data_IF_124163082638
#
_entry.id   IF_124163082638
#
_cell.length_a   1.000
_cell.length_b   1.000
_cell.length_c   1.000
_cell.angle_alpha   90.00
_cell.angle_beta   90.00
_cell.angle_gamma   90.00
#
_symmetry.space_group_name_H-M   'P 1'
#
loop_
_entity.id
_entity.type
_entity.pdbx_description
1 polymer ?
#
# COMPACT_ATOMS: atom_id res chain seq x y z
N UNK A 1 -3.21 14.53 23.66
CA UNK A 1 -3.71 13.08 23.14
C UNK A 1 -2.39 12.51 23.79
N UNK A 2 -2.69 10.92 24.68
CA UNK A 2 -1.35 10.07 24.79
C UNK A 2 -0.74 9.07 23.85
N UNK A 3 0.28 8.83 23.76
CA UNK A 3 0.74 8.00 22.75
C UNK A 3 -0.43 6.41 22.71
N UNK A 4 -1.20 6.07 23.72
CA UNK A 4 -2.02 4.82 24.13
C UNK A 4 -3.24 4.97 23.31
N UNK A 5 -4.00 6.62 23.51
CA UNK A 5 -4.83 6.65 23.03
C UNK A 5 -4.50 7.20 21.24
N UNK A 6 -3.41 7.61 20.69
CA UNK A 6 -2.99 7.50 19.51
C UNK A 6 -3.16 6.08 19.03
N UNK A 7 -2.25 5.34 19.67
CA UNK A 7 -2.64 4.03 18.97
C UNK A 7 -3.83 2.91 19.08
N UNK A 8 -4.61 3.82 19.82
CA UNK A 8 -5.92 2.68 20.59
C UNK A 8 -6.65 2.00 19.17
N UNK A 9 -6.87 0.40 19.08
CA UNK A 9 -7.35 0.25 17.75
C UNK A 9 -8.70 0.41 18.02
N UNK A 10 -9.46 0.99 18.72
CA UNK A 10 -10.92 1.36 18.34
C UNK A 10 -11.09 2.66 17.96
N UNK A 11 -10.14 3.83 18.00
CA UNK A 11 -10.39 5.05 17.68
C UNK A 11 -9.63 5.20 16.47
N UNK A 12 -8.89 4.00 16.46
CA UNK A 12 -8.14 4.06 14.89
C UNK A 12 -8.96 3.83 13.41
N UNK A 13 -9.76 2.29 14.07
CA UNK A 13 -11.27 1.79 13.43
C UNK A 13 -11.73 3.65 12.92
N UNK A 14 -12.36 3.85 14.03
CA UNK A 14 -13.55 4.57 13.76
C UNK A 14 -12.89 5.81 13.61
N UNK A 15 -11.84 6.72 13.12
CA UNK A 15 -11.25 7.17 12.69
C UNK A 15 -11.36 7.17 11.11
N UNK A 16 -10.78 6.02 10.80
CA UNK A 16 -10.81 5.59 9.32
C UNK A 16 -12.51 5.27 8.50
N UNK A 17 -12.71 5.19 9.32
CA UNK A 17 -14.86 4.77 9.23
C UNK A 17 -15.21 6.03 9.10
N UNK A 18 -15.02 7.11 10.00
CA UNK A 18 -15.08 8.49 9.57
C UNK A 18 -14.68 9.25 8.42
N UNK A 19 -13.51 9.44 7.74
CA UNK A 19 -13.09 9.57 6.27
C UNK A 19 -13.50 8.62 5.83
N UNK A 20 -13.57 7.62 5.40
CA UNK A 20 -14.09 6.41 4.21
C UNK A 20 -15.35 6.76 4.20
N UNK A 21 -16.24 6.50 4.96
CA UNK A 21 -17.51 6.80 5.62
C UNK A 21 -18.39 4.94 5.27
N UNK A 22 -17.77 4.43 5.47
CA UNK A 22 -17.89 3.25 5.17
C UNK A 22 -17.61 2.13 6.63
N UNK A 23 -18.10 1.62 7.66
CA UNK A 23 -17.60 0.70 8.79
C UNK A 23 -17.18 -0.87 8.53
N UNK A 24 -17.20 -0.84 6.71
CA UNK A 24 -17.62 -2.46 6.03
C UNK A 24 -15.93 -3.01 5.30
N UNK A 25 -15.04 -3.49 6.68
CA UNK A 25 -13.84 -3.99 6.64
C UNK A 25 -13.66 -5.37 5.78
N UNK A 26 -14.74 -5.61 5.28
CA UNK A 26 -14.83 -7.38 5.03
C UNK A 26 -14.81 -8.42 6.46
N UNK A 27 -14.39 -9.52 5.92
CA UNK A 27 -14.24 -10.44 6.85
C UNK A 27 -13.14 -10.32 7.98
N UNK A 28 -13.08 -10.95 8.41
CA UNK A 28 -12.32 -10.86 10.08
C UNK A 28 -11.14 -11.24 10.11
N UNK A 29 -10.75 -11.12 11.11
CA UNK A 29 -9.07 -11.82 11.34
C UNK A 29 -8.12 -10.59 10.97
N UNK A 30 -8.15 -9.32 10.67
CA UNK A 30 -7.42 -8.26 10.63
C UNK A 30 -6.89 -7.75 12.12
N UNK A 31 -8.41 -7.62 12.69
CA UNK A 31 -7.87 -7.12 14.34
C UNK A 31 -7.03 -7.09 15.29
N UNK A 32 -6.57 -8.85 15.04
CA UNK A 32 -5.77 -9.47 16.27
C UNK A 32 -4.04 -8.51 15.57
N UNK A 33 -4.14 -8.59 14.02
CA UNK A 33 -2.86 -7.94 13.78
C UNK A 33 -2.69 -6.20 14.07
N UNK A 34 -4.12 -5.84 14.18
CA UNK A 34 -3.87 -4.37 14.39
C UNK A 34 -3.69 -4.38 15.69
N UNK A 35 -4.47 -4.79 16.93
CA UNK A 35 -4.08 -4.77 18.28
C UNK A 35 -2.50 -5.11 18.97
N UNK A 36 -1.75 -6.39 17.60
CA UNK A 36 -0.21 -6.32 18.12
C UNK A 36 0.33 -4.97 17.44
N UNK A 37 -0.03 -4.57 16.66
CA UNK A 37 1.16 -3.63 16.09
C UNK A 37 0.82 -2.53 16.91
N UNK A 38 -0.08 -1.85 17.30
CA UNK A 38 -0.58 -0.91 18.38
C UNK A 38 0.12 -1.22 19.35
N UNK A 39 -0.05 -2.12 20.17
CA UNK A 39 0.35 -2.62 21.23
C UNK A 39 2.44 -2.37 21.43
N UNK A 40 2.85 -2.88 19.88
CA UNK A 40 4.03 -2.69 19.49
C UNK A 40 5.10 -1.53 19.40
N UNK A 41 3.98 -0.77 18.88
CA UNK A 41 3.94 0.90 18.64
C UNK A 41 3.73 1.75 19.79
N UNK A 42 3.33 0.88 21.03
CA UNK A 42 3.30 1.88 22.37
C UNK A 42 4.17 1.28 23.05
N UNK A 43 4.56 0.14 23.38
CA UNK A 43 5.41 -0.26 24.41
C UNK A 43 7.11 -0.77 23.99
N UNK A 44 7.17 -1.31 22.51
CA UNK A 44 8.63 -1.62 22.14
C UNK A 44 9.47 -0.53 21.06
N UNK A 45 8.56 0.22 20.47
CA UNK A 45 8.97 0.62 19.51
C UNK A 45 10.11 2.22 19.63
N UNK A 46 9.87 2.58 21.07
CA UNK A 46 10.16 3.66 21.49
C UNK A 46 10.61 5.05 20.20
N UNK A 47 9.36 5.59 20.00
CA UNK A 47 9.07 5.94 18.68
C UNK A 47 9.53 7.49 19.08
N UNK A 48 10.31 8.34 18.24
CA UNK A 48 10.10 9.77 18.17
C UNK A 48 8.84 10.51 17.51
N UNK A 49 8.82 11.75 18.11
CA UNK A 49 7.44 12.79 17.70
C UNK A 49 7.25 12.39 16.79
N UNK A 50 8.42 12.90 15.48
CA UNK A 50 8.03 12.60 13.88
C UNK A 50 7.51 10.81 13.56
N UNK A 51 8.10 9.79 14.57
CA UNK A 51 7.77 8.38 14.32
C UNK A 51 6.22 7.82 14.86
N UNK A 52 6.04 8.66 15.78
CA UNK A 52 4.10 8.94 15.89
C UNK A 52 3.31 9.29 15.09
N UNK A 53 3.72 10.15 14.50
CA UNK A 53 3.10 10.95 13.04
C UNK A 53 2.88 9.75 12.01
N UNK A 54 4.10 9.78 11.77
CA UNK A 54 4.56 8.32 10.59
C UNK A 54 3.85 7.03 10.54
N UNK A 55 4.03 6.51 11.78
CA UNK A 55 3.49 5.39 12.34
C UNK A 55 1.51 5.32 12.00
N UNK A 56 1.17 6.58 12.64
CA UNK A 56 -0.52 6.59 12.36
C UNK A 56 -0.75 6.66 11.39
N UNK A 57 0.17 7.35 10.29
CA UNK A 57 -0.91 7.92 9.20
C UNK A 57 -0.09 6.13 8.48
N UNK A 58 0.40 5.55 8.45
CA UNK A 58 0.62 3.94 8.30
C UNK A 58 -0.37 2.88 8.37
N UNK A 59 -0.78 3.91 9.61
CA UNK A 59 -1.98 2.23 9.84
C UNK A 59 -3.32 2.92 8.97
N UNK A 60 -3.19 4.30 9.47
CA UNK A 60 -5.00 5.17 8.79
C UNK A 60 -4.94 4.78 7.30
N UNK A 61 -3.75 4.98 6.34
CA UNK A 61 -3.90 4.27 5.06
C UNK A 61 -3.94 3.05 4.97
N UNK A 62 -3.48 1.95 5.66
CA UNK A 62 -3.89 0.62 5.89
C UNK A 62 -5.21 0.29 5.95
N UNK A 63 -5.87 0.63 6.88
CA UNK A 63 -7.22 0.80 7.74
C UNK A 63 -8.23 1.22 6.15
N UNK A 64 -7.75 2.57 5.78
CA UNK A 64 -8.56 2.92 4.62
C UNK A 64 -8.94 2.41 3.55
N UNK A 65 -7.40 1.85 3.33
CA UNK A 65 -7.25 1.00 1.73
C UNK A 65 -8.18 -0.22 1.80
N UNK A 66 -8.36 -0.91 3.52
CA UNK A 66 -9.07 -2.21 3.48
C UNK A 66 -10.46 -1.86 3.04
N UNK A 67 -11.00 -0.60 3.36
CA UNK A 67 -12.49 -0.33 3.65
C UNK A 67 -12.14 0.13 1.97
N UNK A 68 -11.65 1.01 1.45
CA UNK A 68 -11.85 1.11 0.12
C UNK A 68 -12.00 -0.12 -0.96
N UNK A 69 -11.15 -1.16 -0.63
CA UNK A 69 -11.20 -2.40 -1.19
C UNK A 69 -12.12 -3.16 -1.00
N UNK A 70 -12.93 -3.09 0.04
CA UNK A 70 -14.19 -3.97 0.49
C UNK A 70 -14.85 -3.71 -0.64
N UNK A 71 -14.85 -2.10 -0.05
CA UNK A 71 -16.37 -1.56 -0.73
C UNK A 71 -16.36 -1.58 -2.47
N UNK A 72 -15.35 -1.17 -3.26
CA UNK A 72 -14.84 -1.55 -3.95
C UNK A 72 -15.40 -2.99 -4.70
N UNK A 73 -14.88 -3.93 -4.27
CA UNK A 73 -15.10 -5.48 -4.33
C UNK A 73 -16.79 -5.90 -4.01
N UNK A 74 -17.52 -5.23 -3.28
CA UNK A 74 -18.63 -5.42 -3.12
C UNK A 74 -19.73 -4.98 -4.36
N UNK A 75 -19.12 -3.72 -4.86
CA UNK A 75 -19.55 -3.10 -5.73
C UNK A 75 -19.35 -3.89 -7.12
N UNK A 76 -18.03 -4.60 -7.61
CA UNK A 76 -18.04 -4.79 -8.64
C UNK A 76 -17.52 -6.59 -8.22
N UNK A 77 -18.72 -7.61 -7.89
CA UNK A 77 -18.44 -8.99 -7.65
C UNK A 77 -17.84 -9.94 -8.46
N UNK A 78 -17.61 -9.04 -9.87
CA UNK A 78 -17.55 -9.85 -11.07
C UNK A 78 -15.80 -9.92 -11.56
N UNK A 79 -15.56 -9.16 -10.41
CA UNK A 79 -13.83 -9.19 -9.95
C UNK A 79 -13.27 -10.17 -9.68
N UNK A 80 -13.76 -10.43 -8.83
CA UNK A 80 -13.59 -12.06 -7.89
C UNK A 80 -13.52 -13.29 -9.03
N UNK A 81 -13.87 -13.39 -10.01
CA UNK A 81 -14.38 -14.00 -11.67
C UNK A 81 -12.77 -13.64 -12.23
N UNK A 82 -12.16 -12.89 -12.29
CA UNK A 82 -10.86 -12.73 -13.16
C UNK A 82 -10.33 -13.55 -13.26
N UNK A 83 -9.98 -14.69 -13.74
CA UNK A 83 -8.44 -15.34 -13.62
C UNK A 83 -7.41 -14.83 -13.84
N UNK A 84 -6.43 -15.19 -12.80
CA UNK A 84 -4.85 -14.32 -12.86
C UNK A 84 -3.85 -15.47 -13.33
N UNK A 85 -3.38 -15.75 -14.88
CA UNK A 85 -3.11 -16.62 -15.25
C UNK A 85 -1.66 -16.20 -15.27
N UNK A 86 -0.75 -17.25 -14.77
CA UNK A 86 0.95 -17.73 -14.77
C UNK A 86 1.28 -16.79 -13.84
N UNK A 87 0.96 -16.33 -12.82
CA UNK A 87 1.56 -14.72 -11.98
C UNK A 87 3.06 -15.44 -11.18
N UNK A 88 4.01 -14.32 -11.35
CA UNK A 88 5.72 -14.55 -11.49
C UNK A 88 5.34 -13.98 -9.93
N UNK A 89 6.24 -14.74 -8.80
CA UNK A 89 6.25 -14.36 -7.38
C UNK A 89 7.49 -14.37 -7.49
N UNK A 90 7.93 -13.02 -6.82
CA UNK A 90 9.84 -12.97 -6.36
C UNK A 90 10.01 -13.60 -4.74
N UNK A 91 10.26 -14.35 -4.27
CA UNK A 91 10.62 -14.41 -2.51
C UNK A 91 12.33 -14.49 -2.38
N UNK A 92 12.96 -13.48 -1.44
CA UNK A 92 13.53 -13.62 -1.40
C UNK A 92 14.14 -12.66 0.06
N UNK A 93 15.29 -13.31 0.69
CA UNK A 93 15.78 -12.68 1.55
C UNK A 93 16.08 -11.00 1.34
N UNK A 94 16.10 -9.80 2.55
CA UNK A 94 16.40 -8.50 1.96
C UNK A 94 17.89 -8.41 1.50
N UNK A 95 18.46 -7.88 0.37
CA UNK A 95 19.33 -7.51 -0.02
C UNK A 95 20.04 -8.95 -1.07
N UNK A 96 18.92 -9.53 -1.50
CA UNK A 96 19.54 -10.90 -2.56
C UNK A 96 19.26 -10.25 -4.00
N UNK A 97 19.24 -9.19 -4.52
CA UNK A 97 19.20 -8.82 -5.65
C UNK A 97 18.06 -8.69 -6.04
N UNK A 98 16.43 -9.23 -5.04
CA UNK A 98 15.00 -9.08 -5.46
C UNK A 98 14.64 -8.12 -6.29
N UNK A 99 15.15 -6.69 -6.18
CA UNK A 99 14.68 -5.55 -6.69
C UNK A 99 15.14 -5.49 -8.03
N UNK A 100 16.50 -5.44 -8.70
CA UNK A 100 17.01 -5.72 -9.43
C UNK A 100 16.14 -6.74 -10.71
N UNK A 101 15.87 -7.78 -9.97
CA UNK A 101 14.88 -8.80 -11.19
C UNK A 101 13.38 -8.64 -11.23
N UNK A 102 12.96 -7.98 -10.24
CA UNK A 102 11.78 -7.21 -10.08
C UNK A 102 11.35 -5.86 -11.13
N UNK A 103 12.78 -5.19 -11.28
CA UNK A 103 12.65 -4.05 -12.12
C UNK A 103 13.12 -4.75 -13.72
N UNK A 104 13.82 -5.50 -13.43
CA UNK A 104 14.07 -6.03 -15.00
C UNK A 104 12.44 -7.02 -15.39
N UNK A 105 12.05 -7.59 -14.52
CA UNK A 105 10.80 -8.16 -14.95
C UNK A 105 9.65 -7.29 -15.60
N UNK A 106 9.55 -5.81 -14.85
CA UNK A 106 8.50 -5.00 -15.29
C UNK A 106 8.85 -4.25 -16.59
N UNK A 107 10.29 -4.07 -17.06
CA UNK A 107 10.25 -4.08 -18.36
C UNK A 107 9.53 -4.41 -19.63
N UNK A 108 8.85 -5.93 -19.65
CA UNK A 108 8.36 -6.45 -20.27
C UNK A 108 7.21 -5.75 -20.45
N UNK A 109 6.37 -5.28 -21.26
CA UNK A 109 5.13 -5.03 -21.82
C UNK A 109 4.46 -6.10 -21.54
N UNK A 110 4.57 -7.23 -21.81
CA UNK A 110 3.14 -8.15 -21.88
C UNK A 110 2.90 -8.88 -19.75
N UNK A 111 3.90 -8.21 -19.10
CA UNK A 111 4.10 -8.19 -17.29
C UNK A 111 3.47 -6.67 -16.73
N UNK A 112 2.58 -7.02 -15.77
CA UNK A 112 2.04 -6.10 -15.22
C UNK A 112 2.62 -6.32 -13.61
N UNK A 113 3.65 -4.95 -13.50
CA UNK A 113 3.71 -5.05 -12.03
C UNK A 113 3.25 -4.17 -11.12
N UNK A 114 3.08 -3.98 -10.04
CA UNK A 114 2.05 -2.54 -9.22
C UNK A 114 3.19 -1.41 -9.03
N UNK A 115 2.85 -0.25 -9.25
CA UNK A 115 3.09 0.93 -9.09
C UNK A 115 3.09 1.14 -7.45
N UNK A 116 4.16 1.90 -7.11
CA UNK A 116 4.17 2.46 -5.88
C UNK A 116 2.62 3.06 -5.43
N UNK A 117 2.45 3.81 -6.46
CA UNK A 117 1.42 5.17 -6.07
C UNK A 117 0.00 3.85 -5.97
N UNK A 118 0.04 2.81 -6.77
CA UNK A 118 -1.35 2.01 -6.94
C UNK A 118 -1.22 1.10 -5.80
N UNK A 119 -0.49 0.89 -4.54
CA UNK A 119 -0.10 -0.04 -3.67
C UNK A 119 -0.57 0.50 -2.23
N UNK A 120 0.19 1.87 -2.27
CA UNK A 120 -0.01 3.31 -1.67
C UNK A 120 -1.57 3.64 -1.17
N UNK A 121 -2.02 3.58 -2.70
CA UNK A 121 -3.57 4.30 -2.78
C UNK A 121 -4.49 3.18 -3.10
N UNK A 122 -4.46 2.69 -3.76
CA UNK A 122 -5.45 1.54 -4.57
C UNK A 122 -6.60 2.38 -4.83
N UNK A 123 -7.94 2.79 -4.22
CA UNK A 123 -8.99 3.42 -4.17
C UNK A 123 -8.53 5.23 -4.07
N UNK A 124 -9.34 5.62 -5.44
CA UNK A 124 -10.75 5.14 -6.48
C UNK A 124 -9.60 4.57 -7.23
N UNK A 125 -10.44 3.10 -7.68
CA UNK A 125 -9.89 2.67 -8.95
C UNK A 125 -9.13 3.27 -9.93
N UNK A 126 -7.77 3.16 -10.39
CA UNK A 126 -7.63 4.65 -11.47
C UNK A 126 -8.03 4.06 -13.02
N UNK A 127 -8.84 5.03 -13.37
CA UNK A 127 -9.47 5.34 -14.68
C UNK A 127 -8.39 4.65 -15.95
N UNK A 128 -8.32 4.28 -17.05
CA UNK A 128 -7.42 4.06 -18.22
C UNK A 128 -7.18 5.72 -18.74
N UNK A 129 -7.83 6.39 -18.57
CA UNK A 129 -7.96 7.86 -19.44
C UNK A 129 -7.42 8.54 -19.22
N UNK A 130 -7.09 8.63 -17.55
CA UNK A 130 -6.12 9.40 -16.34
C UNK A 130 -5.05 8.56 -15.88
N UNK A 131 -5.56 7.33 -16.43
CA UNK A 131 -3.93 6.15 -15.55
C UNK A 131 -2.21 7.11 -15.48
N UNK A 132 -1.79 7.57 -16.35
CA UNK A 132 -0.62 8.14 -16.07
C UNK A 132 -0.55 9.85 -15.95
N UNK A 133 -1.28 10.29 -15.44
CA UNK A 133 -1.71 11.48 -15.25
C UNK A 133 -2.29 11.54 -14.06
N UNK A 134 -2.97 10.60 -13.15
CA UNK A 134 -3.24 10.29 -11.94
C UNK A 134 -2.63 11.41 -10.75
N UNK A 135 -3.45 12.10 -10.08
CA UNK A 135 -2.80 12.84 -8.87
C UNK A 135 -2.25 12.34 -7.82
N UNK A 136 -2.42 10.84 -7.76
CA UNK A 136 -2.02 9.95 -6.66
C UNK A 136 -0.29 9.94 -7.27
N UNK A 137 -0.17 10.11 -8.29
CA UNK A 137 1.65 10.01 -9.02
C UNK A 137 1.83 10.78 -8.30
N UNK A 138 2.02 11.95 -8.25
CA UNK A 138 2.11 13.28 -7.88
C UNK A 138 2.63 13.41 -6.01
N UNK A 139 1.78 12.70 -5.64
CA UNK A 139 1.07 12.43 -3.88
C UNK A 139 2.26 11.64 -3.35
N UNK A 140 2.73 10.30 -4.15
CA UNK A 140 3.20 9.46 -3.83
C UNK A 140 4.99 9.46 -4.34
N UNK A 141 4.95 10.53 -5.41
CA UNK A 141 6.13 11.10 -5.31
C UNK A 141 6.45 11.95 -3.76
N UNK A 142 6.13 13.04 -3.93
CA UNK A 142 5.91 13.91 -2.55
C UNK A 142 6.18 13.09 -1.23
N UNK A 143 5.83 12.08 -1.36
CA UNK A 143 5.73 11.36 0.07
C UNK A 143 6.86 10.74 -0.08
N UNK A 144 7.87 10.00 -1.40
CA UNK A 144 9.50 9.43 -1.01
C UNK A 144 10.21 11.11 -1.42
N UNK A 145 10.12 12.04 -1.80
CA UNK A 145 10.63 12.79 -1.24
C UNK A 145 10.94 13.60 0.15
N UNK A 146 9.75 13.41 0.61
CA UNK A 146 9.77 14.13 2.13
C UNK A 146 10.61 12.81 2.64
N UNK A 147 10.73 11.61 2.51
CA UNK A 147 11.22 10.59 3.36
C UNK A 147 12.93 10.69 3.45
N UNK A 148 13.54 11.39 1.94
CA UNK A 148 14.99 11.72 2.05
C UNK A 148 15.09 12.95 2.80
N UNK A 149 14.32 14.04 2.80
CA UNK A 149 14.57 15.36 3.40
C UNK A 149 14.49 14.99 4.76
N UNK A 150 13.45 14.04 5.81
CA UNK A 150 13.74 13.34 7.39
C UNK A 150 14.91 12.36 7.28
N UNK A 151 15.42 11.45 6.38
CA UNK A 151 16.49 10.46 6.31
C UNK A 151 17.05 10.65 5.90
N UNK A 152 17.82 11.55 5.32
CA UNK A 152 19.24 11.56 4.79
C UNK A 152 19.51 10.52 3.98
N UNK A 153 19.53 10.47 2.56
CA UNK A 153 20.34 9.44 1.97
C UNK A 153 19.64 7.97 2.12
N UNK A 154 18.27 8.20 2.65
CA UNK A 154 17.29 7.23 2.19
C UNK A 154 17.01 6.22 1.21
N UNK A 155 17.02 7.12 0.14
CA UNK A 155 17.13 6.85 -1.19
C UNK A 155 18.40 5.99 -1.81
N UNK A 156 19.68 6.27 -1.26
CA UNK A 156 20.83 5.56 -1.81
C UNK A 156 20.59 3.61 -1.09
N UNK A 157 20.13 3.89 0.12
CA UNK A 157 19.71 2.51 0.48
C UNK A 157 18.16 1.83 0.67
N UNK A 158 17.34 2.64 -0.42
CA UNK A 158 15.94 2.26 -0.31
C UNK A 158 15.71 2.84 -2.27
N UNK A 159 16.24 2.43 -3.33
CA UNK A 159 15.68 2.80 -4.30
C UNK A 159 13.85 2.85 -4.39
N UNK A 160 13.66 4.09 -4.49
CA UNK A 160 11.76 3.72 -4.87
C UNK A 160 12.00 5.39 -5.89
N UNK A 161 11.16 5.25 -6.90
CA UNK A 161 11.12 6.32 -7.21
C UNK A 161 9.55 6.11 -7.93
N UNK A 162 9.01 7.33 -8.87
CA UNK A 162 7.75 7.78 -8.80
C UNK A 162 6.84 6.34 -9.49
N UNK A 163 7.47 5.65 -10.89
CA UNK A 163 6.67 4.48 -10.94
C UNK A 163 7.72 3.40 -10.48
N UNK A 164 8.64 3.40 -9.55
CA UNK A 164 9.13 2.19 -8.92
C UNK A 164 8.17 1.01 -8.79
N UNK A 165 7.98 -0.12 -8.91
CA UNK A 165 7.40 -1.19 -9.17
C UNK A 165 7.62 -1.94 -7.80
N UNK A 166 6.45 -1.40 -6.63
CA UNK A 166 6.37 -2.31 -5.09
C UNK A 166 6.28 -3.33 -5.50
N UNK A 167 7.26 -4.18 -4.24
CA UNK A 167 7.50 -5.71 -4.23
C UNK A 167 5.99 -6.75 -3.92
N UNK A 168 4.96 -6.74 -4.55
CA UNK A 168 3.90 -7.49 -4.61
C UNK A 168 3.11 -7.72 -5.56
N UNK A 169 3.84 -8.72 -6.57
CA UNK A 169 3.35 -9.65 -7.56
C UNK A 169 3.96 -8.91 -9.14
N UNK A 170 3.88 -9.84 -9.89
CA UNK A 170 3.43 -9.69 -11.22
C UNK A 170 2.69 -10.58 -11.90
N UNK A 171 1.96 -10.22 -12.99
CA UNK A 171 0.96 -10.97 -13.46
C UNK A 171 0.88 -10.46 -15.43
N UNK A 172 0.84 -11.90 -15.99
CA UNK A 172 0.65 -10.89 -17.33
C UNK A 172 -1.03 -10.80 -17.73
N UNK A 173 -0.45 -9.58 -18.70
CA UNK A 173 -1.65 -8.74 -18.79
C UNK A 173 -2.31 -9.89 -19.61
N UNK A 174 -4.05 -9.72 -19.28
CA UNK A 174 -4.67 -10.29 -20.01
C UNK A 174 -4.92 -10.28 -21.92
N UNK A 175 -4.48 -11.05 -22.52
CA UNK A 175 -4.37 -10.48 -23.99
C UNK A 175 -6.24 -10.28 -24.15
N UNK A 176 -6.62 -9.48 -24.45
CA UNK A 176 -7.84 -9.62 -25.17
C UNK A 176 -8.05 -10.08 -26.55
N UNK A 177 -8.75 -10.91 -26.92
CA UNK A 177 -8.63 -11.80 -28.33
C UNK A 177 -9.28 -11.15 -28.99
N UNK A 178 -8.83 -10.84 -30.00
CA UNK A 178 -9.18 -9.93 -31.12
C UNK A 178 -10.53 -8.95 -30.93
#
# INVERSE_FOLDING_TARGET
MTLRERFNPDNLIASACEQVGSDDFGDDGWQPGLERVADGLVNDARLSAIGVEVAHLDLMRALKNRLGVTAWRKQHPEIADKPITAPIFIVGQPRTGTTILHDLLAQDPELRAPLTWEVDEPCPVPQPETYHSDPRIAQAQASIDMSEQIVPGFLAFHPMARCSHRSVFASRAASSPA
#
